data_IF_233908029392
#
_entry.id   IF_233908029392
#
_cell.length_a   1.000
_cell.length_b   1.000
_cell.length_c   1.000
_cell.angle_alpha   90.00
_cell.angle_beta   90.00
_cell.angle_gamma   90.00
#
_symmetry.space_group_name_H-M   'P 1'
#
loop_
_entity.id
_entity.type
_entity.pdbx_description
1 polymer ?
#
# COMPACT_ATOMS: atom_id res chain seq x y z
N UNK A 1 8.46 13.31 -19.31
CA UNK A 1 9.77 12.49 -18.69
C UNK A 1 10.34 12.64 -17.34
N UNK A 2 9.65 12.21 -16.22
CA UNK A 2 10.13 11.83 -14.79
C UNK A 2 11.16 11.29 -14.64
N UNK A 3 11.83 11.50 -14.07
CA UNK A 3 13.81 10.91 -13.55
C UNK A 3 13.44 10.61 -12.38
N UNK A 4 12.56 9.20 -12.43
CA UNK A 4 12.23 8.09 -11.08
C UNK A 4 13.77 7.52 -10.98
N UNK A 5 14.95 8.24 -9.89
CA UNK A 5 16.28 7.57 -10.08
C UNK A 5 15.98 6.20 -8.90
N UNK A 6 16.48 5.39 -9.61
CA UNK A 6 16.36 3.67 -9.31
C UNK A 6 17.76 3.29 -8.56
N UNK A 7 18.01 3.02 -7.60
CA UNK A 7 19.46 2.69 -6.60
C UNK A 7 19.41 1.68 -6.10
N UNK A 8 20.38 0.96 -6.59
CA UNK A 8 20.69 -0.58 -5.37
C UNK A 8 21.19 -0.26 -4.45
N UNK A 9 21.13 -0.97 -3.36
CA UNK A 9 21.57 -0.81 -1.90
C UNK A 9 21.86 -1.77 -0.91
N UNK A 10 21.32 -3.27 -1.61
CA UNK A 10 21.65 -4.26 -0.94
C UNK A 10 21.80 -5.36 -2.44
N UNK A 11 22.46 -6.12 -2.94
CA UNK A 11 22.36 -6.74 -4.06
C UNK A 11 21.83 -7.99 -3.49
N UNK A 12 20.65 -8.71 -4.70
CA UNK A 12 20.19 -10.40 -4.54
C UNK A 12 20.92 -11.13 -3.95
N UNK A 13 20.35 -11.96 -2.49
CA UNK A 13 20.73 -13.34 -2.22
C UNK A 13 20.19 -14.38 -2.71
N UNK A 14 20.73 -15.50 -1.91
CA UNK A 14 19.85 -16.53 -1.99
C UNK A 14 18.34 -16.91 -1.84
N UNK A 15 18.21 -15.83 -1.02
CA UNK A 15 16.58 -15.90 0.19
C UNK A 15 16.11 -15.01 -0.13
N UNK A 16 16.57 -13.87 -1.01
CA UNK A 16 16.11 -12.60 -1.09
C UNK A 16 16.42 -11.81 -2.24
N UNK A 17 15.61 -10.72 -3.11
CA UNK A 17 15.66 -10.52 -4.27
C UNK A 17 16.86 -9.05 -3.56
N UNK A 18 17.10 -8.19 -4.98
CA UNK A 18 17.70 -7.02 -4.19
C UNK A 18 17.08 -5.54 -3.85
N UNK A 19 17.22 -5.28 -2.41
CA UNK A 19 16.89 -3.52 -2.02
C UNK A 19 17.26 -2.76 -2.92
N UNK A 20 16.40 -1.85 -3.18
CA UNK A 20 16.46 -0.85 -4.26
C UNK A 20 15.75 0.53 -3.23
N UNK A 21 16.20 1.88 -3.57
CA UNK A 21 15.68 2.96 -2.88
C UNK A 21 14.95 3.77 -4.67
N UNK A 22 14.32 4.17 -4.44
CA UNK A 22 13.74 5.07 -5.25
C UNK A 22 13.51 6.62 -4.55
N UNK A 23 14.35 7.20 -5.45
CA UNK A 23 14.12 8.52 -5.14
C UNK A 23 14.33 9.18 -3.58
N UNK A 24 15.59 8.23 -3.17
CA UNK A 24 16.39 8.52 -1.90
C UNK A 24 15.38 8.02 -0.99
N UNK A 25 14.19 6.99 -0.94
CA UNK A 25 13.49 6.23 0.08
C UNK A 25 14.08 4.39 -0.41
N UNK A 26 14.65 4.25 0.71
CA UNK A 26 15.09 3.02 0.49
C UNK A 26 13.89 1.97 1.14
N UNK A 27 14.21 0.26 1.04
CA UNK A 27 13.61 -0.82 1.19
C UNK A 27 12.34 -1.20 0.42
N UNK A 28 12.27 -1.08 -0.57
CA UNK A 28 12.12 -1.59 -2.01
C UNK A 28 12.65 -3.23 -2.54
N UNK A 29 12.05 -3.99 -2.88
CA UNK A 29 12.35 -5.20 -3.27
C UNK A 29 11.40 -5.31 -4.61
N UNK A 30 11.95 -6.31 -4.74
CA UNK A 30 10.98 -6.61 -6.87
C UNK A 30 10.36 -7.82 -5.96
N UNK A 31 9.06 -7.34 -6.46
CA UNK A 31 8.03 -8.81 -6.10
C UNK A 31 7.76 -10.20 -7.20
N UNK A 32 8.63 -11.37 -7.02
CA UNK A 32 8.61 -12.34 -7.45
C UNK A 32 7.50 -12.90 -8.56
N UNK A 33 6.20 -12.75 -7.88
CA UNK A 33 4.94 -13.09 -8.16
C UNK A 33 4.40 -12.00 -9.18
N UNK A 34 4.56 -11.02 -9.64
CA UNK A 34 3.97 -10.11 -10.01
C UNK A 34 5.09 -9.00 -10.98
N UNK A 35 4.54 -8.50 -12.19
CA UNK A 35 5.58 -7.91 -12.94
C UNK A 35 5.12 -6.35 -12.41
N UNK A 36 6.10 -5.82 -12.79
CA UNK A 36 6.28 -4.36 -11.77
C UNK A 36 5.84 -4.02 -10.59
N UNK A 37 5.36 -4.95 -9.87
CA UNK A 37 4.97 -4.79 -8.35
C UNK A 37 6.54 -4.69 -7.55
N UNK A 38 6.38 -3.20 -6.17
CA UNK A 38 7.44 -3.35 -5.87
C UNK A 38 6.85 -3.80 -3.94
N UNK A 39 7.47 -4.39 -3.41
CA UNK A 39 7.13 -4.64 -2.14
C UNK A 39 7.85 -3.62 -1.30
N UNK A 40 7.03 -2.54 -0.50
CA UNK A 40 7.70 -1.37 0.17
C UNK A 40 7.66 -2.23 1.93
N UNK A 41 9.38 -2.75 1.90
CA UNK A 41 9.31 -2.87 4.05
C UNK A 41 9.88 -2.14 4.45
N UNK A 42 10.04 -0.66 4.47
CA UNK A 42 11.44 0.25 4.76
C UNK A 42 10.29 1.07 6.42
N UNK A 43 9.32 0.53 6.34
CA UNK A 43 8.40 0.62 7.55
C UNK A 43 8.69 -1.08 8.24
N UNK A 44 9.19 -2.13 7.98
CA UNK A 44 9.09 -3.60 8.83
C UNK A 44 9.63 -3.31 10.12
N UNK A 45 9.12 -4.11 11.34
CA UNK A 45 8.27 -4.91 11.03
C UNK A 45 6.72 -4.43 11.00
N UNK A 46 6.49 -3.19 11.29
CA UNK A 46 5.37 -1.93 12.09
C UNK A 46 4.41 -2.08 10.60
N UNK A 47 4.82 -1.89 9.45
CA UNK A 47 4.06 -1.83 8.60
C UNK A 47 4.50 -1.98 6.92
N UNK A 48 3.93 -2.55 6.02
CA UNK A 48 4.54 -2.20 4.33
C UNK A 48 2.81 -2.61 3.61
N UNK A 49 3.70 -2.06 2.13
CA UNK A 49 2.84 -1.74 1.32
C UNK A 49 3.17 -2.77 0.01
N UNK A 50 2.72 -3.06 -0.86
CA UNK A 50 2.79 -3.32 -2.53
C UNK A 50 2.51 -1.81 -3.45
N UNK A 51 3.53 -1.92 -4.63
CA UNK A 51 3.31 -0.69 -5.38
C UNK A 51 3.18 -1.27 -6.65
N UNK A 52 2.25 -0.69 -7.72
CA UNK A 52 2.58 -1.38 -8.79
C UNK A 52 2.87 0.00 -9.76
N UNK A 53 4.06 0.02 -10.23
CA UNK A 53 4.35 1.27 -11.27
C UNK A 53 4.34 1.15 -12.48
N UNK A 54 3.36 2.07 -13.16
CA UNK A 54 3.31 2.08 -14.61
C UNK A 54 3.24 3.37 -15.37
N UNK A 55 4.08 3.89 -16.23
CA UNK A 55 4.56 5.12 -16.66
C UNK A 55 4.17 6.10 -15.72
N UNK A 56 3.45 6.96 -15.62
CA UNK A 56 3.38 8.03 -14.37
C UNK A 56 2.77 8.07 -13.38
N UNK A 57 2.03 6.61 -13.04
CA UNK A 57 0.88 5.91 -12.24
C UNK A 57 1.59 5.18 -11.16
N UNK A 58 1.25 5.00 -10.53
CA UNK A 58 1.56 3.88 -9.12
C UNK A 58 0.57 4.01 -8.58
N UNK A 59 0.14 2.69 -8.17
CA UNK A 59 -1.01 2.13 -6.99
C UNK A 59 -0.49 1.35 -6.60
N UNK A 60 -1.52 1.88 -4.94
CA UNK A 60 -0.60 1.52 -3.66
C UNK A 60 -1.79 -0.21 -3.38
N UNK A 61 -1.13 -1.32 -3.30
CA UNK A 61 -1.69 -2.04 -2.71
C UNK A 61 -1.33 -2.75 -1.51
N UNK A 62 -2.27 -4.01 -0.92
CA UNK A 62 -1.72 -4.77 0.31
C UNK A 62 -1.24 -3.75 1.76
N UNK A 63 -1.77 -2.48 2.19
CA UNK A 63 -1.31 -1.80 3.12
C UNK A 63 -1.45 -2.43 4.09
N UNK A 64 -0.65 -2.91 5.19
CA UNK A 64 -0.87 -2.87 6.74
C UNK A 64 0.34 -2.77 7.34
N UNK A 65 -0.89 -2.40 8.53
CA UNK A 65 0.09 -1.99 9.92
C UNK A 65 -0.15 -3.61 10.84
N UNK A 66 1.06 -4.46 11.13
CA UNK A 66 0.39 -5.68 11.69
C UNK A 66 -0.05 -5.58 13.12
N UNK A 67 0.44 -5.05 13.81
CA UNK A 67 0.19 -4.71 15.37
C UNK A 67 -1.15 -4.16 15.11
N UNK A 68 -2.37 -4.53 15.66
CA UNK A 68 -4.05 -3.81 16.08
C UNK A 68 -3.43 -2.43 16.55
N UNK A 69 -2.50 -2.51 17.91
CA UNK A 69 -2.36 -1.43 18.86
C UNK A 69 -1.19 -0.36 18.05
N UNK A 70 -0.83 -0.69 17.25
CA UNK A 70 -0.14 0.76 16.07
C UNK A 70 -1.06 1.22 15.26
N UNK A 71 -2.22 0.70 15.35
CA UNK A 71 -3.22 1.18 14.23
C UNK A 71 -3.71 2.68 15.08
N UNK A 72 -4.47 3.55 14.16
CA UNK A 72 -4.48 4.95 14.74
C UNK A 72 -3.02 6.05 14.98
N UNK A 73 -1.49 5.14 15.08
CA UNK A 73 -0.84 5.60 15.78
C UNK A 73 0.24 6.18 14.85
N UNK A 74 -0.82 6.91 13.10
CA UNK A 74 -0.18 6.99 11.98
C UNK A 74 1.07 6.48 11.43
N UNK A 75 1.34 4.89 11.42
CA UNK A 75 2.33 4.06 11.01
C UNK A 75 1.74 4.38 9.53
N UNK A 76 0.56 3.79 9.35
CA UNK A 76 0.20 3.78 7.64
C UNK A 76 0.57 5.18 7.34
N UNK A 77 0.19 6.35 7.86
CA UNK A 77 -0.25 7.65 7.23
C UNK A 77 1.38 8.06 6.55
N UNK A 78 2.42 7.29 7.07
CA UNK A 78 3.77 7.71 7.37
C UNK A 78 4.48 6.82 6.24
N UNK A 79 4.17 5.56 6.27
CA UNK A 79 4.37 4.59 5.04
C UNK A 79 3.69 5.40 3.63
N UNK A 80 3.02 5.52 3.92
CA UNK A 80 2.03 6.14 2.07
C UNK A 80 2.92 7.71 2.21
N UNK A 81 3.44 8.25 3.23
CA UNK A 81 4.10 9.76 2.92
C UNK A 81 5.58 9.03 1.99
N UNK A 82 6.23 8.29 3.06
CA UNK A 82 6.99 7.58 1.69
C UNK A 82 7.18 7.09 0.69
N UNK A 83 6.26 6.59 0.14
CA UNK A 83 5.55 6.10 -1.13
C UNK A 83 5.29 7.62 -2.11
N UNK A 84 5.13 9.08 -1.43
CA UNK A 84 4.60 9.67 -2.07
C UNK A 84 6.26 10.33 -2.57
N UNK A 85 6.72 10.59 -1.46
CA UNK A 85 8.36 10.82 -1.70
C UNK A 85 9.50 10.02 -2.59
N UNK A 86 9.46 8.73 -2.69
CA UNK A 86 9.94 7.77 -3.56
C UNK A 86 9.07 8.13 -4.84
N UNK A 87 8.02 8.98 -5.05
CA UNK A 87 7.34 8.54 -6.32
C UNK A 87 6.55 10.26 -6.40
N UNK A 88 7.17 11.76 -6.21
CA UNK A 88 7.01 12.72 -6.46
C UNK A 88 6.13 13.44 -7.22
N UNK A 89 6.53 13.25 -8.68
CA UNK A 89 6.03 13.76 -9.60
C UNK A 89 4.60 12.50 -10.33
N UNK A 90 4.54 10.91 -9.83
CA UNK A 90 3.94 10.28 -10.16
C UNK A 90 2.15 10.32 -9.50
N UNK A 91 1.29 10.18 -10.84
CA UNK A 91 -0.37 9.89 -10.17
C UNK A 91 -0.46 8.93 -9.22
N UNK A 92 -0.55 8.79 -8.08
CA UNK A 92 -0.39 7.98 -6.98
C UNK A 92 -1.92 7.53 -6.99
N UNK A 93 -2.60 6.50 -6.59
CA UNK A 93 -4.00 6.22 -6.86
C UNK A 93 -4.27 4.72 -5.72
N UNK A 94 -5.25 4.61 -4.83
CA UNK A 94 -5.61 3.15 -5.14
C UNK A 94 -7.00 3.18 -5.17
N UNK A 95 -7.77 1.57 -5.13
CA UNK A 95 -8.52 1.23 -4.80
C UNK A 95 -9.48 0.99 -3.22
N UNK A 96 -9.90 1.10 -2.44
CA UNK A 96 -10.47 0.92 -1.49
C UNK A 96 -11.46 0.52 -0.82
N UNK A 97 -11.51 -0.13 0.09
CA UNK A 97 -13.14 -1.40 0.92
C UNK A 97 -13.42 -0.06 1.34
N UNK A 98 -14.73 0.10 1.57
CA UNK A 98 -15.83 0.70 2.52
C UNK A 98 -14.94 0.80 3.65
N UNK A 99 -14.38 0.16 4.24
CA UNK A 99 -14.16 0.18 6.02
C UNK A 99 -12.82 1.30 5.97
N UNK A 100 -11.94 1.19 4.89
CA UNK A 100 -10.56 1.51 5.12
C UNK A 100 -10.66 2.61 4.13
N UNK A 101 -11.91 2.99 3.47
CA UNK A 101 -12.07 4.94 2.50
C UNK A 101 -11.92 5.67 3.28
N UNK A 102 -12.34 6.00 4.71
CA UNK A 102 -11.92 7.47 5.67
C UNK A 102 -10.80 7.44 5.60
N UNK A 103 -9.74 6.61 5.78
CA UNK A 103 -7.87 6.59 5.80
C UNK A 103 -7.60 6.75 4.85
N UNK A 104 -7.88 6.67 3.74
CA UNK A 104 -7.69 6.72 1.63
C UNK A 104 -8.25 7.93 1.78
N UNK A 105 -9.23 9.17 2.30
CA UNK A 105 -9.82 10.22 1.96
C UNK A 105 -8.69 11.28 2.52
N UNK A 106 -8.54 10.85 4.13
CA UNK A 106 -7.67 11.62 4.21
C UNK A 106 -5.81 11.54 3.75
N UNK A 107 -6.05 10.55 3.18
CA UNK A 107 -4.63 10.44 2.14
C UNK A 107 -4.71 11.87 0.82
N UNK A 108 -5.99 11.71 1.01
CA UNK A 108 -5.67 12.55 -0.54
C UNK A 108 -5.86 14.18 0.11
N UNK A 109 -6.40 14.16 1.30
CA UNK A 109 -6.86 15.54 1.44
C UNK A 109 -5.44 16.01 1.98
N UNK A 110 -4.24 14.73 2.38
CA UNK A 110 -2.71 15.79 2.74
C UNK A 110 -1.81 15.71 1.63
N UNK A 111 -3.02 15.35 0.22
CA UNK A 111 -1.71 15.25 -0.78
C UNK A 111 -0.52 14.09 -0.99
N UNK A 112 -0.98 12.87 -0.28
CA UNK A 112 -0.25 11.74 -0.20
C UNK A 112 -0.30 11.04 -1.55
N UNK A 113 -1.33 10.66 -1.73
CA UNK A 113 -2.38 10.26 -3.06
C UNK A 113 -3.06 11.20 -3.63
N UNK A 114 -3.44 10.97 -4.88
CA UNK A 114 -3.94 11.92 -5.82
C UNK A 114 -5.60 11.39 -5.93
N UNK A 115 -5.99 10.18 -5.59
CA UNK A 115 -7.50 9.91 -5.74
C UNK A 115 -7.26 8.67 -5.20
N UNK A 116 -8.84 8.32 -4.80
CA UNK A 116 -9.74 6.62 -5.06
C UNK A 116 -10.34 6.39 -6.29
N UNK A 117 -9.58 5.70 -6.99
CA UNK A 117 -10.05 4.96 -7.92
C UNK A 117 -11.72 4.81 -8.35
N UNK A 118 -11.72 3.58 -7.27
CA UNK A 118 -13.29 2.87 -6.91
C UNK A 118 -14.02 4.18 -6.43
N UNK A 119 -14.89 4.38 -7.43
CA UNK A 119 -16.14 5.27 -7.24
C UNK A 119 -17.46 4.17 -6.65
N UNK A 120 -17.39 2.83 -6.71
CA UNK A 120 -18.39 1.91 -6.06
C UNK A 120 -18.11 1.26 -4.85
N UNK A 121 -19.16 0.82 -4.08
CA UNK A 121 -19.04 0.54 -2.69
C UNK A 121 -18.02 -1.03 -2.75
N UNK A 122 -17.04 -1.20 -1.89
CA UNK A 122 -16.06 -2.27 -2.39
C UNK A 122 -16.16 -3.06 -0.98
N UNK A 123 -16.85 -3.85 -0.38
CA UNK A 123 -17.21 -4.41 0.74
C UNK A 123 -15.76 -5.40 0.49
N UNK A 124 -14.73 -5.19 2.50
CA UNK A 124 -13.60 -5.98 2.52
C UNK A 124 -14.11 -7.37 2.79
N UNK A 125 -13.03 -8.33 2.18
CA UNK A 125 -13.20 -9.98 2.46
C UNK A 125 -13.53 -10.21 4.05
N UNK A 126 -13.31 -9.66 4.71
CA UNK A 126 -13.33 -9.82 6.04
C UNK A 126 -14.91 -9.37 6.51
N UNK A 127 -15.70 -10.91 6.69
CA UNK A 127 -17.12 -10.91 6.61
C UNK A 127 -17.47 -10.72 7.95
N UNK A 128 -16.90 -10.58 9.15
CA UNK A 128 -17.34 -9.62 10.29
C UNK A 128 -17.30 -8.16 10.16
N UNK A 129 -16.67 -7.57 9.59
CA UNK A 129 -16.46 -6.03 9.35
C UNK A 129 -17.76 -5.56 8.82
N UNK A 130 -17.94 -4.35 10.48
CA UNK A 130 -19.55 -4.39 10.36
C UNK A 130 -20.01 -3.14 9.48
N UNK A 131 -18.57 -2.38 9.49
CA UNK A 131 -18.74 -1.13 8.09
C UNK A 131 -19.07 -1.63 6.62
N UNK A 132 -18.44 -2.75 6.36
CA UNK A 132 -18.52 -3.37 5.24
C UNK A 132 -19.56 -4.38 4.71
N UNK A 133 -20.24 -4.73 6.39
CA UNK A 133 -21.37 -6.13 6.27
C UNK A 133 -22.39 -5.99 7.32
N UNK A 134 -22.59 -4.66 7.12
CA UNK A 134 -23.75 -4.16 8.55
C UNK A 134 -24.77 -5.20 8.57
N UNK A 135 -25.55 -5.73 7.48
CA UNK A 135 -26.75 -6.41 7.61
C UNK A 135 -26.61 -7.98 7.92
N UNK A 136 -24.97 -8.67 7.76
CA UNK A 136 -24.53 -9.74 8.13
C UNK A 136 -24.65 -10.31 10.12
N UNK A 137 -25.54 -11.01 10.18
CA UNK A 137 -25.92 -11.40 11.25
C UNK A 137 -24.66 -12.49 11.68
N UNK A 138 -24.21 -13.45 10.45
CA UNK A 138 -23.36 -14.30 10.88
C UNK A 138 -22.51 -14.53 10.22
N UNK A 139 -21.21 -15.20 10.72
CA UNK A 139 -19.90 -15.67 9.85
C UNK A 139 -20.32 -16.08 8.58
N UNK A 140 -19.62 -16.26 7.47
CA UNK A 140 -20.09 -17.06 6.45
C UNK A 140 -19.06 -18.32 6.88
N UNK A 141 -19.59 -19.46 7.06
CA UNK A 141 -18.37 -20.69 7.35
C UNK A 141 -17.68 -20.59 5.84
N UNK A 142 -16.63 -20.59 5.82
CA UNK A 142 -15.68 -21.30 5.16
C UNK A 142 -15.54 -22.23 5.62
N UNK A 143 -16.21 -23.12 4.02
CA UNK A 143 -15.82 -24.57 4.30
C UNK A 143 -14.50 -25.24 4.01
N UNK A 144 -14.30 -25.51 5.80
CA UNK A 144 -13.98 -26.27 5.96
C UNK A 144 -12.80 -27.72 4.89
#
# INVERSE_FOLDING_TARGET
MNNMRMKTEEEATKIRGSIVAFNDVSGFWDNPRHENCWIYNGRMPIAKCWIFVKNDYVEIHNVMVYNPENRNSGFGSAMVADIRRAFPNHCIWVDSWNCTRGFWSKMVDRGKINFIANDYSWPCINTTCKTCHPNRIVRRRAFS
#
